data_IF_375727214213
#
_entry.id   IF_375727214213
#
_cell.length_a   1.000
_cell.length_b   1.000
_cell.length_c   1.000
_cell.angle_alpha   90.00
_cell.angle_beta   90.00
_cell.angle_gamma   90.00
#
_symmetry.space_group_name_H-M   'P 1'
#
loop_
_entity.id
_entity.type
_entity.pdbx_description
1 polymer ?
#
# COMPACT_ATOMS: atom_id res chain seq x y z
N UNK A 1 10.59 -17.27 -17.87
CA UNK A 1 10.00 -16.81 -16.30
C UNK A 1 11.15 -16.50 -16.01
N UNK A 2 12.03 -15.33 -15.09
CA UNK A 2 13.07 -14.72 -14.34
C UNK A 2 12.67 -15.12 -12.77
N UNK A 3 11.61 -15.46 -12.74
CA UNK A 3 11.53 -15.71 -10.76
C UNK A 3 11.36 -17.34 -11.19
N UNK A 4 12.41 -17.77 -9.36
CA UNK A 4 12.43 -19.43 -9.47
C UNK A 4 11.41 -19.89 -9.47
N UNK A 5 10.31 -19.66 -8.28
CA UNK A 5 8.82 -20.25 -8.10
C UNK A 5 8.30 -20.59 -9.26
N UNK A 6 7.31 -19.65 -10.26
CA UNK A 6 7.32 -19.59 -11.13
C UNK A 6 7.60 -20.87 -12.13
N UNK A 7 8.98 -20.85 -12.35
CA UNK A 7 10.36 -21.63 -13.24
C UNK A 7 9.82 -22.86 -12.62
N UNK A 8 10.26 -23.04 -11.62
CA UNK A 8 9.58 -24.69 -10.69
C UNK A 8 8.29 -25.46 -11.36
N UNK A 9 7.22 -24.39 -11.01
CA UNK A 9 5.91 -24.31 -11.39
C UNK A 9 5.79 -25.05 -12.94
N UNK A 10 6.40 -24.60 -13.76
CA UNK A 10 6.68 -24.45 -15.16
C UNK A 10 7.63 -25.92 -15.53
N UNK A 11 8.50 -26.12 -14.71
CA UNK A 11 8.89 -27.27 -15.03
C UNK A 11 8.49 -28.69 -14.39
N UNK A 12 7.50 -28.32 -14.08
CA UNK A 12 6.75 -29.68 -13.05
C UNK A 12 5.51 -29.82 -14.33
N UNK A 13 4.72 -28.61 -14.78
CA UNK A 13 3.76 -28.86 -15.88
C UNK A 13 4.28 -29.20 -17.05
N UNK A 14 5.27 -28.84 -17.38
CA UNK A 14 6.66 -29.99 -18.94
C UNK A 14 6.36 -30.86 -18.74
N UNK A 15 7.06 -31.69 -17.26
CA UNK A 15 7.00 -32.98 -16.73
C UNK A 15 5.33 -33.79 -16.98
N UNK A 16 4.44 -33.28 -16.17
CA UNK A 16 3.51 -34.08 -15.79
C UNK A 16 2.67 -34.17 -17.88
N UNK A 17 3.10 -33.05 -18.67
CA UNK A 17 2.51 -33.03 -19.54
C UNK A 17 3.05 -33.92 -21.29
N UNK A 18 4.50 -34.21 -20.93
CA UNK A 18 5.10 -34.40 -21.98
C UNK A 18 4.77 -36.24 -21.42
N UNK A 19 4.17 -36.67 -20.17
CA UNK A 19 3.25 -37.86 -19.34
C UNK A 19 2.03 -38.15 -19.89
N UNK A 20 1.71 -36.99 -20.69
CA UNK A 20 0.41 -37.27 -21.14
C UNK A 20 -0.71 -36.37 -20.10
N UNK A 21 -0.69 -35.82 -19.27
CA UNK A 21 -1.09 -34.96 -18.80
C UNK A 21 -1.36 -33.42 -19.15
N UNK A 22 -2.47 -32.78 -19.07
CA UNK A 22 -2.54 -31.41 -20.06
C UNK A 22 -3.04 -30.01 -19.34
N UNK A 23 -2.17 -29.87 -18.47
CA UNK A 23 -2.69 -29.25 -16.95
C UNK A 23 -2.02 -27.88 -18.03
N UNK A 24 -2.56 -26.26 -18.03
CA UNK A 24 -2.34 -25.29 -18.77
C UNK A 24 -1.40 -24.85 -17.80
N UNK A 25 -1.00 -23.72 -18.11
CA UNK A 25 -0.11 -22.94 -17.20
C UNK A 25 -0.39 -21.41 -17.33
N UNK A 26 -0.74 -21.15 -16.46
CA UNK A 26 -1.67 -19.87 -15.65
C UNK A 26 -1.20 -18.61 -15.63
N UNK A 27 0.44 -18.65 -16.11
CA UNK A 27 1.03 -17.51 -15.83
C UNK A 27 1.18 -17.00 -14.59
N UNK A 28 2.17 -15.77 -14.29
CA UNK A 28 2.40 -15.40 -13.20
C UNK A 28 2.21 -13.99 -13.00
N UNK A 29 1.79 -13.38 -11.44
CA UNK A 29 1.68 -11.89 -11.30
C UNK A 29 3.02 -11.50 -10.76
N UNK A 30 3.85 -12.08 -11.07
CA UNK A 30 5.20 -10.93 -10.78
C UNK A 30 5.66 -10.86 -9.49
N UNK A 31 5.43 -11.73 -8.48
CA UNK A 31 5.29 -11.21 -6.92
C UNK A 31 6.93 -11.62 -6.91
N UNK A 32 7.86 -10.84 -6.33
CA UNK A 32 9.10 -10.76 -6.36
C UNK A 32 9.64 -9.89 -4.87
N UNK A 33 10.60 -10.13 -4.21
CA UNK A 33 11.25 -9.74 -2.99
C UNK A 33 12.42 -9.66 -3.16
N UNK A 34 13.30 -8.35 -2.27
CA UNK A 34 14.12 -8.10 -2.06
C UNK A 34 15.14 -7.44 -1.14
N UNK A 35 16.20 -8.45 -0.25
CA UNK A 35 16.72 -7.22 1.00
C UNK A 35 17.97 -6.56 -0.08
N UNK A 36 17.73 -5.40 0.95
CA UNK A 36 18.91 -4.17 0.31
C UNK A 36 18.91 -3.62 1.61
N UNK A 37 20.15 -4.32 1.98
CA UNK A 37 21.40 -3.50 2.96
C UNK A 37 20.03 -3.99 4.38
N UNK A 38 19.16 -3.62 5.60
CA UNK A 38 18.80 -4.11 6.51
C UNK A 38 17.13 -4.25 6.19
N UNK A 39 16.92 -3.02 4.74
CA UNK A 39 15.72 -3.50 4.07
C UNK A 39 15.03 -4.00 3.10
N UNK A 40 13.78 -4.01 3.33
CA UNK A 40 13.21 -5.31 2.64
C UNK A 40 12.71 -5.00 1.78
N UNK A 41 12.32 -5.24 0.03
CA UNK A 41 11.15 -4.43 -0.47
C UNK A 41 10.46 -5.64 -1.66
N UNK A 42 9.53 -5.35 -1.61
CA UNK A 42 8.69 -6.37 -2.36
C UNK A 42 7.90 -5.73 -3.22
N UNK A 43 7.16 -6.84 -4.13
CA UNK A 43 6.37 -6.09 -5.07
C UNK A 43 5.84 -7.72 -5.53
N UNK A 44 4.17 -6.96 -5.94
CA UNK A 44 3.32 -8.25 -6.49
C UNK A 44 2.23 -7.46 -7.84
N UNK A 45 1.60 -8.13 -8.43
CA UNK A 45 0.66 -7.86 -9.77
C UNK A 45 1.70 -6.45 -10.89
N UNK A 46 -0.12 -5.65 -10.67
CA UNK A 46 0.68 -4.71 -11.97
C UNK A 46 0.99 -3.19 -11.12
N UNK A 47 2.17 -2.65 -11.07
CA UNK A 47 2.18 -1.29 -10.40
C UNK A 47 1.34 0.05 -11.03
N UNK A 48 1.15 1.38 -10.62
CA UNK A 48 0.63 2.05 -11.32
C UNK A 48 1.21 2.69 -12.51
N UNK A 49 2.69 2.99 -12.94
CA UNK A 49 3.39 2.80 -14.04
C UNK A 49 2.89 1.67 -15.42
N UNK A 50 2.65 0.31 -14.72
CA UNK A 50 2.54 -0.43 -15.70
C UNK A 50 0.87 -0.46 -16.19
N UNK A 51 -0.32 -0.23 -14.94
CA UNK A 51 -1.67 0.30 -15.61
C UNK A 51 -2.10 1.42 -16.35
N UNK A 52 -0.90 2.39 -16.14
CA UNK A 52 -0.82 3.71 -16.97
C UNK A 52 -0.61 3.78 -18.98
N UNK A 53 0.66 2.56 -18.46
CA UNK A 53 1.06 2.42 -20.08
C UNK A 53 -0.34 1.63 -20.27
N UNK A 54 -0.96 0.55 -20.08
CA UNK A 54 -1.85 -0.17 -20.39
C UNK A 54 -3.62 0.41 -20.49
N UNK A 55 -3.43 2.11 -20.04
CA UNK A 55 -5.00 3.00 -20.05
C UNK A 55 -5.84 2.31 -19.23
N UNK A 56 -5.14 1.42 -18.16
CA UNK A 56 -6.37 0.61 -16.97
C UNK A 56 -6.22 2.15 -16.21
N UNK A 57 -8.04 2.63 -15.77
CA UNK A 57 -8.16 3.54 -14.64
C UNK A 57 -7.75 2.70 -13.67
N UNK A 58 -7.26 3.26 -13.00
CA UNK A 58 -7.24 2.84 -11.40
C UNK A 58 -6.90 4.27 -9.75
N UNK A 59 -6.57 3.60 -8.92
CA UNK A 59 -6.62 4.62 -7.36
C UNK A 59 -5.53 4.02 -6.60
N UNK A 60 -4.83 4.52 -5.69
CA UNK A 60 -3.59 4.17 -5.47
C UNK A 60 -3.95 4.52 -3.98
N UNK A 61 -3.31 3.72 -2.94
CA UNK A 61 -3.52 4.13 -1.00
C UNK A 61 -2.27 3.74 -1.05
N UNK A 62 -1.67 4.74 0.27
CA UNK A 62 -0.23 4.54 0.42
C UNK A 62 -0.42 4.57 1.81
N UNK A 63 0.13 3.51 2.54
CA UNK A 63 0.14 3.96 4.15
C UNK A 63 1.52 3.59 5.02
N UNK A 64 1.56 4.20 5.61
CA UNK A 64 2.59 4.07 6.67
C UNK A 64 2.28 3.30 8.20
N UNK A 65 2.08 2.12 8.28
CA UNK A 65 2.36 1.21 9.57
C UNK A 65 3.93 0.76 10.29
N UNK A 66 3.18 0.20 11.39
CA UNK A 66 4.79 -0.41 12.08
C UNK A 66 4.74 -1.75 11.49
N UNK A 67 5.54 -2.46 11.85
CA UNK A 67 5.70 -4.30 11.88
C UNK A 67 4.30 -4.88 12.37
N UNK A 68 4.29 -4.71 13.61
CA UNK A 68 3.63 -4.94 14.63
C UNK A 68 3.35 -3.69 15.85
N UNK A 69 2.95 -4.67 17.01
CA UNK A 69 2.20 -3.64 17.93
C UNK A 69 3.31 -2.42 18.64
N UNK A 70 2.98 -1.26 18.13
CA UNK A 70 4.03 0.03 18.39
C UNK A 70 4.51 0.00 20.51
N UNK A 71 3.73 -0.67 20.71
CA UNK A 71 3.98 -0.55 22.49
C UNK A 71 4.58 -1.88 22.50
N UNK A 72 5.02 -2.82 21.27
CA UNK A 72 5.73 -4.49 21.96
C UNK A 72 7.24 -3.59 21.37
N UNK A 73 8.33 -4.10 21.76
CA UNK A 73 9.93 -3.65 21.09
C UNK A 73 10.33 -4.00 19.61
N UNK A 74 10.75 -2.97 19.60
CA UNK A 74 11.30 -3.43 17.95
C UNK A 74 10.52 -3.32 17.31
N UNK A 75 9.30 -2.44 17.38
CA UNK A 75 8.04 -2.46 16.04
C UNK A 75 9.26 -1.30 15.02
N UNK A 76 9.23 -1.79 13.89
CA UNK A 76 10.04 -0.82 12.48
C UNK A 76 8.63 -0.46 11.35
N UNK A 77 9.30 0.90 11.31
CA UNK A 77 8.47 1.77 9.95
C UNK A 77 8.17 0.47 8.90
N UNK A 78 7.03 0.58 8.08
CA UNK A 78 6.59 -0.63 7.15
C UNK A 78 5.68 0.80 5.97
N UNK A 79 6.60 1.02 4.59
CA UNK A 79 5.12 1.55 3.63
C UNK A 79 4.81 0.83 2.69
N UNK A 80 3.40 1.03 2.73
CA UNK A 80 2.29 -0.40 1.74
C UNK A 80 1.83 0.22 0.95
N UNK A 81 2.21 0.36 -0.38
CA UNK A 81 1.03 0.91 -1.70
C UNK A 81 0.46 -0.31 -2.21
N UNK A 82 -1.10 -0.15 -2.31
CA UNK A 82 -1.49 -0.52 -3.34
C UNK A 82 -2.19 -0.16 -4.45
N UNK A 83 -2.45 -0.80 -5.85
CA UNK A 83 -3.20 -0.41 -7.00
C UNK A 83 -4.85 -1.10 -6.79
N UNK A 84 -5.46 -0.24 -7.08
CA UNK A 84 -6.84 -0.64 -7.27
C UNK A 84 -7.57 -0.68 -8.46
N UNK A 85 -8.82 -1.28 -8.63
CA UNK A 85 -9.97 -0.23 -10.06
C UNK A 85 -10.63 0.43 -8.98
N UNK A 86 -11.10 1.44 -9.53
CA UNK A 86 -11.84 2.89 -8.32
C UNK A 86 -13.54 2.52 -8.46
N UNK A 87 -14.13 1.32 -9.14
CA UNK A 87 -15.12 0.72 -9.27
C UNK A 87 -15.32 0.17 -8.09
N UNK A 88 -14.52 -1.25 -8.23
CA UNK A 88 -14.73 -2.50 -8.26
C UNK A 88 -13.91 -2.96 -6.74
N UNK A 89 -13.07 -1.99 -6.88
CA UNK A 89 -11.88 -2.24 -5.65
C UNK A 89 -11.19 -3.62 -5.92
N UNK A 90 -11.31 -4.12 -6.94
CA UNK A 90 -10.62 -5.26 -7.37
C UNK A 90 -8.89 -5.21 -7.41
N UNK A 91 -8.01 -5.91 -6.41
CA UNK A 91 -6.64 -5.50 -6.49
C UNK A 91 -6.36 -5.48 -7.63
N UNK A 92 -5.38 -4.85 -8.24
CA UNK A 92 -4.02 -4.74 -9.23
C UNK A 92 -2.61 -5.34 -8.87
N UNK A 93 -2.35 -4.86 -7.83
CA UNK A 93 -1.08 -5.05 -7.54
C UNK A 93 -0.84 -4.49 -5.98
N UNK A 94 0.38 -4.20 -5.30
CA UNK A 94 1.07 -3.68 -4.26
C UNK A 94 2.42 -4.16 -3.99
N UNK A 95 3.18 -3.22 -3.44
CA UNK A 95 4.57 -2.72 -3.27
C UNK A 95 4.43 -2.53 -1.57
N UNK A 96 5.55 -3.15 -0.96
CA UNK A 96 6.13 -3.01 0.76
C UNK A 96 7.47 -2.92 0.98
N UNK A 97 7.73 -1.71 1.36
CA UNK A 97 8.84 -1.32 1.66
C UNK A 97 9.00 -1.70 2.99
N UNK A 98 9.70 -2.26 4.11
CA UNK A 98 10.01 -2.15 5.59
C UNK A 98 11.49 -2.90 6.06
N UNK A 99 11.43 -2.93 7.03
CA UNK A 99 12.62 -3.73 7.49
C UNK A 99 12.15 -5.50 7.99
N UNK A 100 11.15 -5.74 8.98
CA UNK A 100 10.19 -6.77 9.35
C UNK A 100 9.15 -6.73 8.53
N UNK A 101 8.72 -7.94 8.62
CA UNK A 101 6.97 -8.73 8.09
C UNK A 101 6.88 -8.35 6.84
N UNK A 102 7.57 -7.61 6.01
CA UNK A 102 6.99 -7.37 4.33
C UNK A 102 6.81 -8.45 3.77
N UNK A 103 7.65 -10.04 3.89
CA UNK A 103 7.39 -10.73 3.31
C UNK A 103 5.92 -11.24 3.43
N UNK A 104 5.48 -11.88 4.72
CA UNK A 104 4.32 -12.63 4.92
C UNK A 104 2.81 -11.39 4.48
N UNK A 105 3.27 -10.30 4.18
CA UNK A 105 2.10 -9.49 3.74
C UNK A 105 2.19 -9.17 2.14
N UNK A 106 3.38 -9.52 1.66
CA UNK A 106 3.55 -9.74 -0.06
C UNK A 106 2.50 -10.61 -0.45
N UNK A 107 2.45 -11.78 0.51
CA UNK A 107 1.94 -13.22 0.21
C UNK A 107 0.91 -13.11 0.37
N UNK A 108 0.52 -12.29 1.19
CA UNK A 108 -1.18 -11.76 1.64
C UNK A 108 -1.76 -11.51 -0.07
N UNK A 109 -1.05 -10.03 -0.38
CA UNK A 109 -1.49 -9.27 -1.35
C UNK A 109 -1.61 -10.37 -2.62
N UNK A 110 -0.51 -10.94 -2.81
CA UNK A 110 -0.11 -11.84 -4.16
C UNK A 110 -1.15 -12.86 -4.02
N UNK A 111 -1.82 -13.02 -2.83
CA UNK A 111 -3.10 -14.01 -2.71
C UNK A 111 -4.51 -13.51 -2.96
N UNK A 112 -4.63 -12.63 -2.67
CA UNK A 112 -6.30 -11.81 -2.99
C UNK A 112 -6.06 -11.54 -4.29
N UNK A 113 -4.72 -11.06 -4.93
CA UNK A 113 -4.38 -10.79 -6.23
C UNK A 113 -4.47 -11.75 -7.24
N UNK A 114 -3.99 -13.11 -6.94
CA UNK A 114 -4.17 -13.75 -7.80
C UNK A 114 -5.64 -14.51 -7.81
N UNK A 115 -6.72 -14.76 -6.55
CA UNK A 115 -7.66 -15.03 -6.99
C UNK A 115 -8.84 -13.59 -7.07
N UNK A 116 -8.37 -12.92 -8.24
CA UNK A 116 -8.91 -11.85 -8.58
C UNK A 116 -10.09 -10.72 -7.59
N UNK A 117 -9.38 -10.50 -6.27
CA UNK A 117 -10.19 -10.43 -4.92
C UNK A 117 -9.80 -8.53 -4.96
N UNK A 118 -10.35 -8.32 -4.09
CA UNK A 118 -10.78 -6.92 -3.92
C UNK A 118 -9.88 -6.17 -2.39
N UNK A 119 -10.47 -5.25 -2.45
CA UNK A 119 -9.84 -4.25 -1.30
C UNK A 119 -10.66 -4.90 -0.40
N UNK A 120 -11.56 -5.56 -0.49
CA UNK A 120 -12.82 -5.52 0.65
C UNK A 120 -11.72 -7.14 1.56
N UNK A 121 -11.57 -7.74 0.52
CA UNK A 121 -10.98 -9.14 0.86
C UNK A 121 -10.01 -8.61 1.70
N UNK A 122 -9.40 -7.74 1.63
CA UNK A 122 -7.91 -7.61 2.65
C UNK A 122 -8.19 -7.01 4.00
N UNK A 123 -9.68 -6.56 4.28
CA UNK A 123 -10.23 -6.35 5.32
C UNK A 123 -10.54 -7.64 6.03
N UNK A 124 -10.83 -8.50 5.49
CA UNK A 124 -11.19 -10.02 5.82
C UNK A 124 -10.62 -10.71 6.54
N UNK A 125 -9.34 -10.73 5.79
CA UNK A 125 -8.03 -11.68 5.84
C UNK A 125 -7.90 -11.70 7.50
N UNK A 126 -8.19 -12.74 8.03
CA UNK A 126 -8.05 -13.26 9.63
C UNK A 126 -6.57 -13.49 9.76
N UNK A 127 -5.58 -12.14 10.49
CA UNK A 127 -4.54 -12.48 10.48
C UNK A 127 -3.99 -13.16 11.63
N UNK A 128 -2.99 -14.21 11.34
CA UNK A 128 -2.42 -14.66 12.92
C UNK A 128 -1.96 -13.33 13.88
N UNK A 129 -2.47 -13.07 14.45
CA UNK A 129 -2.14 -11.65 15.73
C UNK A 129 -1.86 -11.89 17.21
N UNK A 130 -0.68 -11.44 17.36
CA UNK A 130 0.24 -11.56 18.92
C UNK A 130 1.09 -10.48 19.00
N UNK A 131 1.12 -9.78 20.05
CA UNK A 131 1.79 -8.48 19.91
C UNK A 131 3.44 -7.96 19.15
N UNK A 132 3.88 -8.89 18.82
CA UNK A 132 4.94 -9.36 18.29
C UNK A 132 5.08 -9.41 16.97
N UNK A 133 3.51 -10.17 16.32
CA UNK A 133 3.92 -10.58 15.02
C UNK A 133 2.56 -9.61 14.66
N UNK A 134 2.26 -8.66 15.12
CA UNK A 134 1.52 -8.14 14.11
C UNK A 134 0.40 -7.06 15.13
N UNK A 135 -0.02 -5.99 14.82
CA UNK A 135 -0.70 -5.05 15.62
C UNK A 135 -2.52 -6.02 15.00
N UNK A 136 -3.58 -5.39 15.88
CA UNK A 136 -4.36 -5.84 16.12
C UNK A 136 -5.54 -5.73 14.34
N UNK A 137 -5.18 -4.51 14.14
CA UNK A 137 -5.42 -3.97 12.58
C UNK A 137 -4.05 -4.35 11.79
N UNK A 138 -4.17 -5.68 11.48
CA UNK A 138 -2.80 -5.46 10.62
C UNK A 138 -2.32 -4.60 9.21
N UNK A 139 -1.62 -4.46 8.64
CA UNK A 139 -1.08 -3.65 7.39
C UNK A 139 -1.84 -3.53 6.61
N UNK A 140 -2.30 -5.22 6.38
CA UNK A 140 -2.99 -5.55 5.05
C UNK A 140 -4.25 -4.89 5.11
N UNK A 141 -4.89 -5.40 5.99
CA UNK A 141 -6.54 -4.70 6.77
C UNK A 141 -6.62 -3.16 6.59
N UNK A 142 -5.72 -2.62 6.87
CA UNK A 142 -5.50 -0.95 7.18
C UNK A 142 -5.15 -0.41 5.59
N UNK A 143 -4.65 -1.29 4.88
CA UNK A 143 -4.08 -0.92 3.64
C UNK A 143 -5.84 -1.07 2.78
N UNK A 144 -6.64 -1.91 3.28
CA UNK A 144 -7.88 -1.97 2.63
C UNK A 144 -8.83 -0.79 3.04
N UNK A 145 -8.91 -0.75 4.75
CA UNK A 145 -9.61 0.24 4.96
C UNK A 145 -9.44 1.92 4.50
N UNK A 146 -8.40 2.30 4.08
CA UNK A 146 -7.86 3.21 3.57
C UNK A 146 -8.45 3.65 2.34
N UNK A 147 -7.99 2.52 1.59
CA UNK A 147 -8.45 2.18 -0.04
C UNK A 147 -9.99 2.24 -0.24
N UNK A 148 -10.98 1.71 0.95
CA UNK A 148 -11.89 1.76 0.75
C UNK A 148 -12.54 3.55 1.21
N UNK A 149 -12.02 4.35 1.88
CA UNK A 149 -12.34 5.35 2.06
C UNK A 149 -12.17 6.08 1.23
N UNK A 150 -11.10 6.01 0.26
CA UNK A 150 -10.65 6.61 -0.76
C UNK A 150 -11.80 6.29 -2.10
N UNK A 151 -12.19 5.24 -2.25
CA UNK A 151 -13.78 4.74 -3.22
C UNK A 151 -14.72 5.42 -2.42
N UNK A 152 -15.09 5.85 -0.95
CA UNK A 152 -16.28 6.12 -1.16
C UNK A 152 -16.27 7.11 -1.21
N UNK A 153 -14.97 8.35 -1.20
CA UNK A 153 -15.13 9.64 -0.81
C UNK A 153 -14.95 10.54 0.50
N UNK A 154 -14.94 9.01 1.19
CA UNK A 154 -14.36 9.68 2.88
C UNK A 154 -13.19 10.50 2.79
N UNK A 155 -12.30 9.93 1.96
CA UNK A 155 -10.56 10.37 1.77
C UNK A 155 -10.30 10.88 0.56
N UNK A 156 -9.81 11.98 0.20
CA UNK A 156 -9.62 12.84 -1.24
C UNK A 156 -8.27 12.81 -1.30
N UNK A 157 -7.39 11.65 -1.90
CA UNK A 157 -5.74 11.82 -1.66
C UNK A 157 -5.69 12.80 -2.59
N UNK A 158 -4.68 13.64 -2.23
CA UNK A 158 -3.63 13.94 -3.50
C UNK A 158 -2.33 13.71 -3.72
N UNK A 159 -2.13 13.24 -4.62
CA UNK A 159 -0.72 12.34 -4.84
C UNK A 159 0.51 13.78 -5.31
N UNK A 160 1.90 13.53 -4.68
CA UNK A 160 2.88 14.93 -5.17
C UNK A 160 3.25 14.70 -6.44
N UNK A 161 2.43 14.01 -7.42
CA UNK A 161 2.63 14.72 -9.32
C UNK A 161 1.31 15.74 -9.35
N UNK A 162 0.24 15.18 -8.47
CA UNK A 162 -0.93 16.11 -8.76
C UNK A 162 -0.59 17.70 -8.39
N UNK A 163 0.40 17.95 -6.72
CA UNK A 163 0.51 18.86 -6.18
C UNK A 163 1.46 19.88 -7.21
N UNK A 164 1.94 19.76 -8.12
CA UNK A 164 2.22 20.52 -8.82
C UNK A 164 1.39 21.27 -10.15
N UNK A 165 0.28 20.91 -9.69
CA UNK A 165 -0.82 21.66 -11.37
C UNK A 165 -2.00 21.71 -9.92
N UNK A 166 -1.90 22.31 -9.10
CA UNK A 166 -2.93 22.38 -8.27
C UNK A 166 -2.88 23.59 -7.66
N UNK A 167 -3.70 24.17 -8.22
CA UNK A 167 -3.97 25.92 -7.97
C UNK A 167 -4.02 26.30 -6.31
N UNK A 168 -2.94 26.89 -5.95
CA UNK A 168 -2.83 27.14 -4.18
C UNK A 168 -3.52 28.35 -4.01
N UNK A 169 -3.81 29.12 -4.64
CA UNK A 169 -4.94 30.45 -4.23
C UNK A 169 -6.14 30.39 -3.25
N UNK A 170 -6.82 29.13 -3.33
CA UNK A 170 -8.13 29.07 -2.52
C UNK A 170 -7.55 27.75 -1.63
N UNK A 171 -6.70 27.36 -1.70
CA UNK A 171 -6.10 25.89 -0.78
C UNK A 171 -5.08 26.45 0.74
N UNK A 172 -5.84 25.89 1.67
CA UNK A 172 -5.40 25.93 3.00
C UNK A 172 -4.37 24.74 2.83
N UNK A 173 -3.07 24.82 3.19
CA UNK A 173 -2.04 23.44 3.28
C UNK A 173 -2.10 23.23 4.82
N UNK A 174 -2.68 22.23 5.74
CA UNK A 174 -1.92 21.92 6.96
C UNK A 174 -1.12 20.75 6.78
N UNK A 175 0.12 21.61 7.72
CA UNK A 175 1.49 20.00 7.68
C UNK A 175 0.28 19.96 9.74
N UNK A 176 0.84 18.88 9.73
CA UNK A 176 -0.20 18.36 11.13
C UNK A 176 1.23 17.55 12.12
N UNK A 177 2.02 17.38 11.09
CA UNK A 177 3.29 16.99 11.50
C UNK A 177 3.84 17.74 13.09
N UNK A 178 5.30 17.07 13.82
CA UNK A 178 5.36 17.38 14.88
C UNK A 178 6.37 18.58 14.14
N UNK A 179 6.52 20.09 15.00
CA UNK A 179 7.58 20.63 14.68
C UNK A 179 9.23 20.67 14.72
N UNK A 180 9.61 19.40 14.62
CA UNK A 180 11.14 18.78 14.66
C UNK A 180 11.16 18.36 12.98
N UNK A 181 9.90 17.47 12.53
CA UNK A 181 9.65 17.07 11.16
C UNK A 181 9.47 18.23 10.17
N UNK A 182 8.67 19.28 10.54
CA UNK A 182 8.30 19.79 10.54
C UNK A 182 9.42 20.97 9.49
N UNK A 183 9.80 21.34 10.47
CA UNK A 183 11.43 21.59 10.02
C UNK A 183 12.79 21.24 9.21
N UNK A 184 12.17 20.07 9.36
CA UNK A 184 13.52 19.03 8.41
C UNK A 184 12.93 19.22 6.58
N UNK A 185 11.69 19.79 6.82
CA UNK A 185 11.02 20.19 5.37
C UNK A 185 9.24 19.92 5.42
N UNK A 186 8.94 20.93 4.78
CA UNK A 186 7.77 21.14 4.37
C UNK A 186 7.37 21.73 3.08
N UNK A 187 5.72 21.04 2.74
CA UNK A 187 5.13 22.37 1.14
C UNK A 187 5.84 23.23 1.65
N UNK A 188 6.20 24.30 0.64
CA UNK A 188 5.67 25.74 0.62
C UNK A 188 4.40 26.40 0.78
N UNK A 189 4.23 27.72 2.00
CA UNK A 189 2.94 27.68 2.19
C UNK A 189 2.19 27.51 3.22
N UNK A 190 2.69 25.66 3.66
CA UNK A 190 1.75 25.03 4.82
C UNK A 190 2.04 25.69 6.10
N UNK A 191 1.10 25.82 6.85
CA UNK A 191 0.65 26.31 8.33
C UNK A 191 1.25 24.71 9.11
N UNK A 192 1.93 24.48 9.74
CA UNK A 192 2.08 23.69 11.11
C UNK A 192 1.17 23.88 12.01
N UNK A 193 0.25 22.68 12.82
CA UNK A 193 -0.23 22.83 13.42
C UNK A 193 -0.12 21.00 14.06
N UNK A 194 0.72 20.69 14.98
CA UNK A 194 0.62 19.67 14.95
C UNK A 194 -0.46 18.75 15.65
N UNK A 195 -0.55 17.53 15.39
CA UNK A 195 -2.09 16.60 15.27
C UNK A 195 -2.90 16.91 17.04
N UNK A 196 -1.81 16.93 17.58
CA UNK A 196 -2.17 17.07 19.43
C UNK A 196 -2.06 18.53 20.21
N UNK A 197 -2.45 19.35 19.29
CA UNK A 197 -2.82 20.74 19.28
C UNK A 197 -3.99 21.21 18.36
N UNK A 198 -3.95 20.67 17.74
CA UNK A 198 -5.15 20.72 16.45
C UNK A 198 -6.48 21.44 17.27
N UNK A 199 -7.15 21.17 18.01
CA UNK A 199 -8.27 21.27 18.82
C UNK A 199 -8.09 22.75 19.70
N UNK A 200 -7.21 23.17 20.24
CA UNK A 200 -6.99 24.28 20.53
C UNK A 200 -6.24 25.75 19.70
N UNK A 201 -5.67 25.00 18.13
CA UNK A 201 -5.29 25.66 17.28
C UNK A 201 -6.60 25.66 16.06
N UNK A 202 -7.49 25.08 15.97
CA UNK A 202 -8.59 24.80 15.18
C UNK A 202 -8.54 26.38 14.57
N UNK A 203 -8.95 27.35 15.26
CA UNK A 203 -9.42 28.57 14.53
C UNK A 203 -8.46 29.22 13.56
N UNK A 204 -7.05 28.69 13.78
CA UNK A 204 -6.22 28.98 13.09
C UNK A 204 -6.76 29.01 11.45
N UNK A 205 -7.34 27.44 11.32
CA UNK A 205 -7.72 26.91 9.88
C UNK A 205 -8.78 27.43 9.17
N UNK A 206 -8.31 28.31 7.99
CA UNK A 206 -8.84 29.12 6.95
C UNK A 206 -9.92 28.04 6.57
N UNK A 207 -11.80 28.53 7.60
CA UNK A 207 -12.64 27.55 6.97
C UNK A 207 -13.26 28.04 5.35
N UNK A 208 -12.78 28.89 4.65
CA UNK A 208 -13.57 29.37 3.46
C UNK A 208 -12.41 28.83 2.47
N UNK A 209 -11.49 28.42 2.65
CA UNK A 209 -10.38 27.34 2.02
C UNK A 209 -10.73 26.21 1.98
N UNK A 210 -10.20 25.14 1.11
CA UNK A 210 -10.51 23.94 0.59
C UNK A 210 -9.19 23.28 0.95
#
# INVERSE_FOLDING_TARGET
NYLAGPANRQGRIVADNVLGAKIPYEGSIGTSIAKVFDMTVASTGLPGKRLRQEEIDYMSSTIHPASHAGYYPDAMPMSIKITFDKKTGRLYGGQIVGYDGVDKRIDELALVIKHEGTIYDLMKVEQAYAPPFSSAKDPVALAGYVAEDIITGKTNPVYWRELRDIEMENKFLLDVRTPDEYSLGSLPGAVNIPLDEFDEKMEAVDKDKT
#
